data_IF_337306729690
#
_entry.id   IF_337306729690
#
_cell.length_a   1.000
_cell.length_b   1.000
_cell.length_c   1.000
_cell.angle_alpha   90.00
_cell.angle_beta   90.00
_cell.angle_gamma   90.00
#
_symmetry.space_group_name_H-M   'P 1'
#
loop_
_entity.id
_entity.type
_entity.pdbx_description
1 polymer ?
#
# COMPACT_ATOMS: atom_id res chain seq x y z
N UNK A 1 13.97 -4.25 -46.08
CA UNK A 1 14.81 -3.53 -44.72
C UNK A 1 14.13 -2.97 -43.66
N UNK A 2 13.52 -3.15 -42.80
CA UNK A 2 12.83 -2.52 -42.09
C UNK A 2 13.73 -1.63 -41.55
N UNK A 3 13.75 -0.39 -41.45
CA UNK A 3 14.34 0.56 -40.22
C UNK A 3 13.14 0.75 -38.99
N UNK A 4 13.58 0.81 -37.88
CA UNK A 4 13.67 1.11 -36.80
C UNK A 4 12.89 2.65 -36.99
N UNK A 5 11.30 2.12 -36.42
CA UNK A 5 10.44 3.21 -36.52
C UNK A 5 10.65 4.67 -35.78
N UNK A 6 10.05 5.24 -35.76
CA UNK A 6 9.93 6.56 -34.42
C UNK A 6 10.05 6.45 -33.50
N UNK A 7 9.14 5.63 -32.95
CA UNK A 7 8.74 5.14 -31.30
C UNK A 7 9.98 4.13 -30.66
N UNK A 8 10.17 3.15 -31.93
CA UNK A 8 11.68 2.62 -31.67
C UNK A 8 12.86 3.20 -31.57
N UNK A 9 13.36 3.80 -31.93
CA UNK A 9 14.28 4.83 -32.04
C UNK A 9 14.23 5.91 -30.90
N UNK A 10 13.22 6.58 -30.41
CA UNK A 10 12.63 6.98 -29.24
C UNK A 10 12.84 6.43 -27.78
N UNK A 11 11.96 4.68 -27.75
CA UNK A 11 12.47 4.16 -26.48
C UNK A 11 14.47 3.53 -27.15
N UNK A 12 14.90 3.37 -27.47
CA UNK A 12 16.37 3.60 -27.82
C UNK A 12 17.24 4.49 -26.80
N UNK A 13 16.70 5.33 -27.54
CA UNK A 13 17.28 6.86 -26.88
C UNK A 13 17.29 6.48 -25.29
N UNK A 14 15.50 6.63 -24.95
CA UNK A 14 15.64 6.68 -23.27
C UNK A 14 16.20 5.79 -22.85
N UNK A 15 16.59 4.24 -23.16
CA UNK A 15 16.92 3.38 -22.81
C UNK A 15 17.95 3.23 -22.54
N UNK A 16 19.39 3.66 -23.24
CA UNK A 16 20.45 4.51 -23.07
C UNK A 16 20.74 5.16 -22.49
N UNK A 17 20.26 5.99 -22.22
CA UNK A 17 20.01 6.88 -21.08
C UNK A 17 20.02 6.38 -19.79
N UNK A 18 19.48 4.77 -19.06
CA UNK A 18 19.57 4.25 -18.13
C UNK A 18 21.04 3.55 -18.06
N UNK A 19 21.67 3.42 -18.78
CA UNK A 19 22.81 2.32 -18.60
C UNK A 19 24.20 3.55 -18.51
N UNK A 20 25.27 3.02 -18.01
CA UNK A 20 26.31 3.40 -17.97
C UNK A 20 27.29 3.20 -19.35
N UNK A 21 28.28 4.45 -19.58
CA UNK A 21 29.06 4.57 -20.46
C UNK A 21 29.92 3.47 -20.84
N UNK A 22 30.33 2.59 -20.12
CA UNK A 22 30.86 1.35 -20.62
C UNK A 22 29.62 0.47 -21.32
N UNK A 23 28.43 0.15 -20.88
CA UNK A 23 27.40 -0.32 -21.34
C UNK A 23 27.32 -0.17 -22.88
N UNK A 24 26.91 1.03 -22.99
CA UNK A 24 26.56 1.60 -23.97
C UNK A 24 27.90 1.93 -24.97
N UNK A 25 28.99 1.77 -24.63
CA UNK A 25 30.25 1.82 -25.51
C UNK A 25 30.30 0.26 -25.82
N UNK A 26 30.00 -0.87 -25.25
CA UNK A 26 30.02 -2.14 -25.41
C UNK A 26 29.02 -2.32 -26.49
N UNK A 27 27.76 -2.21 -26.26
CA UNK A 27 26.58 -2.17 -27.21
C UNK A 27 26.81 -1.33 -28.85
N UNK A 28 27.18 -0.51 -28.79
CA UNK A 28 27.85 0.32 -30.14
C UNK A 28 29.03 -0.55 -30.30
N UNK A 29 30.14 -1.18 -30.17
CA UNK A 29 30.85 -1.80 -30.72
C UNK A 29 30.26 -3.09 -31.38
N UNK A 30 29.10 -3.58 -30.67
CA UNK A 30 28.64 -5.30 -30.99
C UNK A 30 27.60 -4.64 -31.92
N UNK A 31 27.08 -3.82 -31.75
CA UNK A 31 25.86 -3.34 -33.33
C UNK A 31 26.32 -2.96 -34.73
N UNK A 32 27.25 -2.39 -34.44
CA UNK A 32 28.41 -1.75 -35.23
C UNK A 32 29.30 -2.80 -35.89
N UNK A 33 29.57 -3.98 -35.41
CA UNK A 33 30.57 -4.72 -35.71
C UNK A 33 31.44 -4.15 -35.37
N UNK A 34 32.44 -3.25 -34.35
CA UNK A 34 33.63 -2.35 -34.61
C UNK A 34 33.63 -1.48 -35.98
N UNK A 35 32.71 -1.50 -36.74
CA UNK A 35 32.90 -0.61 -37.74
C UNK A 35 33.08 1.03 -37.68
N UNK A 36 32.34 1.37 -36.80
CA UNK A 36 32.49 2.82 -35.72
C UNK A 36 33.00 3.08 -34.68
N UNK A 37 34.22 3.96 -35.08
CA UNK A 37 35.14 4.60 -33.57
C UNK A 37 33.98 5.36 -33.02
N UNK A 38 33.00 5.21 -31.73
CA UNK A 38 32.52 6.19 -31.41
C UNK A 38 33.37 6.43 -29.40
N UNK A 39 33.21 7.64 -29.76
CA UNK A 39 34.57 7.97 -28.24
C UNK A 39 33.71 8.84 -27.55
N UNK A 40 32.54 9.37 -27.79
CA UNK A 40 31.64 9.83 -26.97
C UNK A 40 30.28 9.10 -26.93
N UNK A 41 29.47 9.40 -25.58
CA UNK A 41 28.27 8.55 -25.60
C UNK A 41 27.03 9.03 -26.48
N UNK A 42 27.01 10.00 -27.12
CA UNK A 42 26.21 10.84 -27.74
C UNK A 42 26.68 9.79 -29.07
N UNK A 43 27.86 10.04 -29.75
CA UNK A 43 28.07 9.18 -30.98
C UNK A 43 27.58 7.51 -30.87
N UNK A 44 27.83 6.61 -29.56
CA UNK A 44 27.41 6.02 -29.32
C UNK A 44 26.13 4.98 -29.58
N UNK A 45 25.39 6.17 -28.78
CA UNK A 45 24.03 6.52 -29.04
C UNK A 45 23.26 6.69 -30.81
N UNK A 46 24.06 7.48 -30.84
CA UNK A 46 23.61 7.56 -32.48
C UNK A 46 24.16 6.52 -33.49
N UNK A 47 25.20 6.04 -33.27
CA UNK A 47 25.61 4.67 -33.84
C UNK A 47 24.58 3.61 -33.51
N UNK A 48 24.22 3.15 -32.29
CA UNK A 48 23.61 2.42 -31.97
C UNK A 48 22.32 2.19 -32.71
N UNK A 49 21.36 3.44 -32.93
CA UNK A 49 20.05 3.81 -33.31
C UNK A 49 20.27 3.60 -34.96
N UNK A 50 20.86 4.01 -35.50
CA UNK A 50 21.67 4.02 -37.39
C UNK A 50 21.68 2.85 -37.46
N UNK A 51 22.41 1.68 -37.10
CA UNK A 51 22.84 0.39 -37.42
C UNK A 51 22.40 -1.04 -36.53
N UNK A 52 21.02 -0.36 -36.09
CA UNK A 52 20.25 -1.47 -35.21
C UNK A 52 18.85 -1.57 -36.53
N UNK A 53 18.88 -3.65 -36.49
CA UNK A 53 18.11 -3.56 -37.46
C UNK A 53 16.68 -3.91 -37.39
N UNK A 54 16.72 -3.98 -36.02
CA UNK A 54 15.35 -4.44 -35.51
C UNK A 54 15.40 -3.87 -34.28
N UNK A 55 13.88 -3.77 -33.05
CA UNK A 55 13.96 -3.61 -32.06
C UNK A 55 14.14 -5.04 -31.15
N UNK A 56 13.61 -6.34 -31.68
CA UNK A 56 14.00 -7.50 -31.28
C UNK A 56 15.37 -8.12 -31.19
N UNK A 57 16.74 -7.17 -32.18
CA UNK A 57 18.24 -8.07 -32.35
C UNK A 57 18.53 -6.28 -31.08
N UNK A 58 17.98 -5.69 -30.87
CA UNK A 58 18.49 -4.64 -29.34
C UNK A 58 18.18 -5.58 -28.36
N UNK A 59 16.60 -5.71 -27.94
CA UNK A 59 16.30 -6.46 -26.52
C UNK A 59 17.64 -7.48 -26.46
N UNK A 60 17.72 -8.71 -27.62
CA UNK A 60 18.52 -9.52 -27.25
C UNK A 60 19.95 -9.71 -27.27
N UNK A 61 20.34 -7.95 -27.16
CA UNK A 61 21.81 -8.27 -26.48
C UNK A 61 22.16 -8.42 -25.31
N UNK A 62 23.38 -8.75 -24.95
CA UNK A 62 23.85 -9.54 -23.88
C UNK A 62 23.92 -8.68 -22.97
N UNK A 63 24.34 -7.09 -23.31
CA UNK A 63 24.09 -6.16 -22.22
C UNK A 63 23.15 -5.14 -22.18
N UNK A 64 21.76 -5.84 -22.71
CA UNK A 64 20.49 -5.26 -22.18
C UNK A 64 19.80 -6.50 -21.59
N UNK A 65 20.15 -6.16 -19.83
CA UNK A 65 19.82 -6.74 -18.76
C UNK A 65 18.35 -6.97 -18.76
N UNK A 66 17.91 -7.60 -17.86
CA UNK A 66 16.73 -7.88 -17.06
C UNK A 66 16.64 -6.88 -15.99
N UNK A 67 17.64 -6.33 -15.48
CA UNK A 67 18.17 -5.00 -14.30
C UNK A 67 17.41 -3.60 -15.31
N UNK A 68 17.97 -3.72 -16.32
CA UNK A 68 17.80 -2.75 -17.71
C UNK A 68 16.32 -2.20 -17.68
N UNK A 69 16.10 -3.84 -17.71
CA UNK A 69 14.57 -3.87 -18.68
C UNK A 69 13.46 -3.31 -17.79
N UNK A 70 13.59 -3.83 -16.46
CA UNK A 70 13.18 -3.70 -15.52
C UNK A 70 13.30 -2.43 -15.04
N UNK A 71 14.19 -1.62 -15.04
CA UNK A 71 14.53 -0.34 -14.77
C UNK A 71 13.88 0.68 -15.84
N UNK A 72 13.75 0.67 -16.80
CA UNK A 72 12.95 1.21 -17.75
C UNK A 72 11.55 1.63 -17.77
N UNK A 73 10.96 0.19 -17.79
CA UNK A 73 9.46 -0.31 -17.33
C UNK A 73 8.98 0.01 -16.01
N UNK A 74 9.53 0.07 -14.96
CA UNK A 74 9.56 0.68 -13.78
C UNK A 74 9.36 2.38 -13.90
N UNK A 75 10.34 2.93 -14.32
CA UNK A 75 10.54 4.71 -14.58
C UNK A 75 9.35 4.96 -15.84
N UNK A 76 8.79 4.22 -16.61
CA UNK A 76 7.16 4.37 -17.11
C UNK A 76 6.08 3.71 -16.33
N UNK A 77 6.86 3.41 -15.01
CA UNK A 77 5.35 3.07 -14.71
C UNK A 77 4.29 1.87 -15.12
N UNK A 78 4.83 0.22 -15.39
CA UNK A 78 4.56 -0.25 -16.51
C UNK A 78 4.81 -0.89 -15.24
N UNK A 79 3.27 -1.45 -14.76
CA UNK A 79 3.40 -2.79 -13.59
C UNK A 79 4.13 -4.23 -14.48
N UNK A 80 5.24 -4.76 -13.95
CA UNK A 80 5.93 -5.89 -14.30
C UNK A 80 5.89 -6.84 -12.69
N UNK A 81 4.72 -7.70 -12.67
CA UNK A 81 4.92 -9.30 -11.75
C UNK A 81 6.45 -9.32 -12.07
N UNK A 82 6.71 -10.65 -10.99
CA UNK A 82 8.10 -11.01 -10.90
C UNK A 82 8.24 -11.90 -12.07
N UNK A 83 8.99 -11.39 -13.85
CA UNK A 83 8.49 -11.96 -14.76
C UNK A 83 10.06 -12.36 -15.16
N UNK A 84 10.34 -12.98 -15.96
CA UNK A 84 11.58 -13.51 -16.63
C UNK A 84 11.95 -12.70 -17.88
N UNK A 85 13.29 -12.41 -18.13
CA UNK A 85 13.62 -11.36 -19.44
C UNK A 85 12.91 -11.42 -20.43
N UNK A 86 12.67 -12.54 -21.27
CA UNK A 86 11.70 -12.36 -22.37
C UNK A 86 10.22 -11.74 -22.04
N UNK A 87 9.32 -12.36 -21.44
CA UNK A 87 8.16 -11.19 -21.05
C UNK A 87 8.29 -9.77 -20.83
N UNK A 88 9.72 -9.16 -20.25
CA UNK A 88 9.74 -7.81 -19.85
C UNK A 88 10.31 -7.32 -21.48
N UNK A 89 10.50 -8.23 -22.29
CA UNK A 89 11.26 -7.73 -23.77
C UNK A 89 9.62 -7.46 -24.26
N UNK A 90 8.71 -8.52 -24.31
CA UNK A 90 7.28 -8.45 -24.96
C UNK A 90 6.58 -7.45 -24.75
N UNK A 91 6.83 -7.23 -23.67
CA UNK A 91 5.77 -6.09 -22.91
C UNK A 91 6.60 -5.20 -23.54
N UNK A 92 7.63 -4.37 -23.43
CA UNK A 92 8.60 -3.40 -24.56
C UNK A 92 7.90 -3.70 -25.29
N UNK A 93 7.96 -4.68 -26.11
CA UNK A 93 7.34 -4.64 -27.97
C UNK A 93 6.28 -4.11 -28.04
N UNK A 94 5.12 -4.96 -27.29
CA UNK A 94 3.94 -4.39 -27.04
C UNK A 94 3.67 -2.83 -26.82
N UNK A 95 4.11 -1.97 -25.91
CA UNK A 95 4.66 -0.53 -25.54
C UNK A 95 4.63 -0.20 -27.12
N UNK A 96 5.90 -0.10 -27.12
CA UNK A 96 6.46 0.43 -28.83
C UNK A 96 5.52 0.15 -29.78
N UNK A 97 5.43 -0.76 -30.33
CA UNK A 97 3.88 -0.98 -31.21
C UNK A 97 2.57 -0.17 -31.08
N UNK A 98 2.56 -0.28 -29.41
CA UNK A 98 1.09 0.09 -29.19
C UNK A 98 1.21 2.22 -29.11
N UNK A 99 2.43 2.90 -29.31
CA UNK A 99 2.52 4.01 -29.26
C UNK A 99 2.06 5.09 -27.97
N UNK A 100 2.25 4.02 -26.99
CA UNK A 100 2.17 4.31 -25.38
C UNK A 100 3.30 5.12 -24.62
N UNK A 101 4.58 5.51 -25.87
CA UNK A 101 6.04 5.78 -25.01
C UNK A 101 5.62 7.06 -24.85
N UNK A 102 5.94 7.41 -23.27
CA UNK A 102 5.75 9.10 -22.97
C UNK A 102 7.40 9.24 -22.81
N UNK A 103 8.01 10.29 -23.61
CA UNK A 103 9.57 10.41 -23.24
C UNK A 103 9.94 10.61 -21.75
N UNK A 104 11.08 10.56 -20.98
CA UNK A 104 11.26 10.51 -19.90
C UNK A 104 11.41 11.60 -19.59
N UNK A 105 12.15 13.11 -20.62
CA UNK A 105 11.93 14.14 -19.99
C UNK A 105 10.47 15.32 -20.25
N UNK A 106 9.47 14.67 -20.07
CA UNK A 106 7.90 15.52 -19.67
C UNK A 106 7.88 15.20 -18.05
N UNK A 107 8.19 14.71 -17.66
CA UNK A 107 8.16 13.70 -16.15
C UNK A 107 8.89 15.31 -15.12
N UNK A 108 9.85 15.69 -15.46
CA UNK A 108 10.65 16.91 -15.04
C UNK A 108 9.98 18.12 -14.87
N UNK A 109 8.66 17.97 -14.63
CA UNK A 109 8.42 19.71 -14.39
C UNK A 109 7.98 19.23 -12.59
N UNK A 110 8.43 19.86 -11.83
CA UNK A 110 8.11 20.19 -9.93
C UNK A 110 6.77 20.58 -10.44
N UNK A 111 5.85 19.68 -9.50
CA UNK A 111 4.29 19.46 -9.47
C UNK A 111 4.56 20.59 -8.10
N UNK A 112 3.84 21.53 -8.12
CA UNK A 112 3.69 22.07 -7.06
C UNK A 112 3.05 21.79 -6.20
N UNK A 113 3.44 21.10 -5.04
CA UNK A 113 2.34 20.87 -3.92
C UNK A 113 1.51 21.92 -3.36
N UNK A 114 -0.02 21.70 -4.21
CA UNK A 114 -0.97 22.07 -3.87
C UNK A 114 -1.48 21.45 -2.38
N UNK A 115 -1.71 22.11 -1.53
CA UNK A 115 -1.80 20.92 -0.09
C UNK A 115 -3.47 20.93 -0.13
N UNK A 116 -4.40 20.88 -1.62
CA UNK A 116 -5.58 20.49 -1.10
C UNK A 116 -5.33 18.85 -0.92
N UNK A 117 -6.32 18.43 0.14
CA UNK A 117 -6.37 17.33 0.72
C UNK A 117 -7.04 16.48 -0.56
N UNK A 118 -6.97 14.99 -0.67
CA UNK A 118 -8.05 14.20 -1.72
C UNK A 118 -9.50 13.94 -0.79
N UNK A 119 -9.39 13.74 0.98
CA UNK A 119 -10.39 13.25 1.30
C UNK A 119 -11.35 14.62 1.42
N UNK A 120 -10.83 15.88 1.30
CA UNK A 120 -11.52 17.25 1.65
C UNK A 120 -13.42 18.05 1.29
N UNK A 121 -13.16 16.70 0.13
CA UNK A 121 -14.35 17.13 -0.93
C UNK A 121 -15.74 16.73 -0.22
N UNK A 122 -15.39 15.51 0.42
CA UNK A 122 -16.46 15.15 1.11
C UNK A 122 -17.89 15.28 2.33
N UNK A 123 -17.14 17.21 2.32
CA UNK A 123 -18.11 17.83 3.20
C UNK A 123 -19.84 18.62 2.87
N UNK A 124 -20.60 17.29 2.31
CA UNK A 124 -22.01 17.60 2.24
C UNK A 124 -22.74 16.56 2.71
N UNK A 125 -22.71 15.60 4.06
CA UNK A 125 -23.55 14.94 4.58
C UNK A 125 -23.82 14.79 6.59
N UNK A 126 -24.56 16.09 6.83
CA UNK A 126 -25.12 15.64 7.89
C UNK A 126 -23.76 15.71 9.34
N UNK A 127 -23.61 16.12 10.10
CA UNK A 127 -22.91 16.39 11.02
C UNK A 127 -23.68 15.81 12.40
N UNK A 128 -23.48 14.60 12.99
CA UNK A 128 -24.00 14.26 14.05
C UNK A 128 -22.76 12.86 13.91
N UNK A 129 -21.93 13.01 14.74
CA UNK A 129 -20.44 12.30 15.30
C UNK A 129 -19.77 13.15 16.16
N UNK A 130 -20.68 13.11 17.57
CA UNK A 130 -19.93 13.35 18.60
C UNK A 130 -19.25 12.44 19.29
N UNK A 131 -18.06 12.70 19.78
CA UNK A 131 -16.84 11.42 20.14
C UNK A 131 -17.44 10.87 21.51
N UNK A 132 -17.30 9.68 20.99
CA UNK A 132 -18.18 8.79 22.15
C UNK A 132 -17.29 9.05 23.40
N UNK A 133 -17.79 9.29 24.59
CA UNK A 133 -16.95 8.98 25.89
C UNK A 133 -16.98 7.87 27.09
N UNK A 134 -15.70 7.59 27.33
CA UNK A 134 -15.64 6.55 27.96
C UNK A 134 -16.68 7.04 29.40
N UNK A 135 -17.88 6.64 29.47
CA UNK A 135 -18.50 7.44 30.93
C UNK A 135 -18.45 5.86 32.21
N UNK A 136 -18.06 6.85 32.87
CA UNK A 136 -17.28 6.32 34.13
C UNK A 136 -18.65 6.08 35.03
N UNK A 137 -19.27 4.60 34.99
CA UNK A 137 -20.66 4.30 35.74
C UNK A 137 -20.29 2.82 36.35
N UNK A 138 -20.24 3.18 37.93
CA UNK A 138 -20.56 1.64 38.41
C UNK A 138 -21.56 1.38 38.05
N UNK A 139 -21.88 -0.17 38.16
CA UNK A 139 -23.19 -0.64 37.64
C UNK A 139 -24.15 -0.74 38.95
N UNK A 140 -24.73 -0.18 39.13
CA UNK A 140 -26.33 -0.22 39.65
C UNK A 140 -27.05 -1.32 39.32
N UNK A 141 -27.34 -2.68 39.70
CA UNK A 141 -27.92 -3.67 39.30
C UNK A 141 -29.32 -4.18 38.56
N UNK A 142 -29.04 -4.93 38.04
CA UNK A 142 -30.21 -6.13 37.35
C UNK A 142 -30.83 -5.49 35.83
N UNK A 143 -29.76 -5.57 35.11
CA UNK A 143 -30.26 -6.13 33.70
C UNK A 143 -29.18 -7.50 33.40
N UNK A 144 -29.44 -8.37 32.26
CA UNK A 144 -28.60 -9.77 32.69
C UNK A 144 -27.37 -9.53 31.45
N UNK A 145 -26.37 -8.54 31.83
CA UNK A 145 -25.09 -8.82 31.18
C UNK A 145 -25.01 -10.19 30.00
N UNK A 146 -25.34 -9.89 28.85
CA UNK A 146 -24.48 -10.69 28.19
C UNK A 146 -23.04 -10.49 28.36
N UNK A 147 -22.24 -11.31 28.91
CA UNK A 147 -20.73 -10.58 28.64
C UNK A 147 -20.06 -10.83 27.45
N UNK A 148 -19.44 -10.36 26.84
CA UNK A 148 -19.02 -10.25 25.82
C UNK A 148 -17.61 -11.45 25.77
N UNK A 149 -17.71 -11.78 27.08
CA UNK A 149 -17.04 -13.07 27.61
C UNK A 149 -17.49 -14.54 26.22
N UNK A 150 -18.72 -14.38 26.73
CA UNK A 150 -19.73 -15.16 25.82
C UNK A 150 -19.94 -15.06 24.08
N UNK A 151 -19.56 -14.45 23.47
CA UNK A 151 -19.59 -14.24 22.15
C UNK A 151 -19.25 -15.43 21.38
N UNK A 152 -20.10 -16.19 20.91
CA UNK A 152 -20.29 -17.75 20.54
C UNK A 152 -20.12 -17.49 19.12
N UNK A 153 -18.80 -16.77 18.78
CA UNK A 153 -18.51 -17.10 16.85
C UNK A 153 -18.37 -18.28 16.79
N UNK A 154 -19.09 -18.90 15.68
CA UNK A 154 -18.70 -20.08 15.25
C UNK A 154 -17.48 -20.42 15.32
N UNK A 155 -16.81 -21.58 16.20
CA UNK A 155 -15.50 -22.40 16.58
C UNK A 155 -15.24 -22.57 14.84
N UNK A 156 -14.43 -21.98 14.84
CA UNK A 156 -12.94 -22.16 13.61
C UNK A 156 -13.22 -23.75 12.98
N UNK A 157 -13.73 -24.66 13.44
CA UNK A 157 -14.30 -26.12 12.83
C UNK A 157 -15.04 -25.63 11.42
N UNK A 158 -16.10 -24.66 11.69
CA UNK A 158 -17.12 -24.83 11.15
C UNK A 158 -16.51 -23.56 9.81
N UNK A 159 -15.45 -22.67 10.35
CA UNK A 159 -14.95 -21.79 8.67
C UNK A 159 -14.00 -22.42 8.38
N UNK A 160 -12.96 -23.59 9.01
CA UNK A 160 -12.02 -24.02 8.39
C UNK A 160 -12.13 -24.77 6.96
N UNK A 161 -13.57 -25.41 6.71
CA UNK A 161 -14.01 -26.44 5.55
C UNK A 161 -13.73 -25.09 4.01
N UNK A 162 -13.74 -23.98 4.00
CA UNK A 162 -13.98 -22.83 3.39
C UNK A 162 -12.49 -22.17 2.95
N UNK A 163 -11.62 -22.00 3.84
CA UNK A 163 -10.25 -21.51 3.80
C UNK A 163 -8.64 -22.35 3.60
N UNK A 164 -8.88 -23.64 3.36
CA UNK A 164 -7.53 -24.47 2.88
C UNK A 164 -7.07 -24.43 1.83
N UNK A 165 -6.37 -22.80 1.54
CA UNK A 165 -5.06 -23.37 1.13
C UNK A 165 -4.13 -22.60 0.39
N UNK A 166 -3.22 -21.57 1.28
CA UNK A 166 -1.54 -21.38 0.65
C UNK A 166 -1.16 -20.23 1.33
N UNK A 167 -0.44 -21.06 2.18
CA UNK A 167 0.85 -20.68 2.51
C UNK A 167 1.24 -19.16 2.86
N UNK A 168 1.38 -18.85 4.62
CA UNK A 168 1.65 -17.53 4.93
C UNK A 168 3.05 -16.63 4.61
N UNK A 169 4.13 -17.65 4.62
CA UNK A 169 5.24 -17.63 4.83
C UNK A 169 6.04 -16.85 4.05
N UNK A 170 5.89 -16.09 2.59
CA UNK A 170 6.73 -15.21 1.70
C UNK A 170 5.97 -14.06 1.99
N UNK A 171 4.70 -13.56 2.02
CA UNK A 171 4.34 -12.04 2.11
C UNK A 171 4.67 -11.13 3.36
N UNK A 172 4.92 -11.95 4.69
CA UNK A 172 4.99 -11.78 5.61
C UNK A 172 6.59 -10.77 5.46
N UNK A 173 7.64 -11.90 5.17
CA UNK A 173 9.28 -11.22 4.80
C UNK A 173 8.79 -9.73 4.14
N UNK A 174 8.04 -9.38 3.08
CA UNK A 174 8.09 -8.48 2.07
C UNK A 174 7.12 -7.33 2.82
N UNK A 175 6.51 -7.51 3.49
CA UNK A 175 5.44 -6.25 4.31
C UNK A 175 6.42 -5.59 5.07
N UNK A 176 6.83 -7.06 6.16
CA UNK A 176 8.09 -6.25 7.06
C UNK A 176 9.29 -6.01 6.89
N UNK A 177 9.65 -5.83 5.55
CA UNK A 177 10.62 -5.27 4.81
C UNK A 177 10.21 -4.07 4.87
N UNK A 178 9.45 -3.76 3.78
CA UNK A 178 8.71 -2.36 3.44
C UNK A 178 8.15 -1.37 4.87
N UNK A 179 8.08 -2.25 5.97
CA UNK A 179 7.35 -1.57 6.85
C UNK A 179 8.90 -0.62 7.83
N UNK A 180 9.91 -1.76 7.69
CA UNK A 180 11.26 -1.18 8.06
C UNK A 180 12.01 -0.51 7.22
N UNK A 181 11.54 -0.28 6.26
CA UNK A 181 12.49 0.53 5.15
C UNK A 181 11.72 1.67 5.83
N UNK A 182 10.17 2.08 5.47
CA UNK A 182 9.31 3.28 6.06
C UNK A 182 9.61 3.93 7.17
N UNK A 183 10.06 3.05 7.97
CA UNK A 183 10.38 3.63 9.76
C UNK A 183 11.72 4.33 9.73
N UNK A 184 12.38 3.95 8.83
CA UNK A 184 13.99 4.56 8.61
C UNK A 184 14.45 3.57 9.57
N UNK A 185 14.46 2.12 9.82
CA UNK A 185 15.19 1.40 10.68
C UNK A 185 15.94 0.13 9.94
N UNK A 186 17.66 0.08 9.73
CA UNK A 186 17.91 -1.31 9.01
C UNK A 186 17.73 -1.82 9.95
N UNK A 187 17.61 -3.25 9.41
CA UNK A 187 17.29 -4.55 9.96
C UNK A 187 18.29 -4.77 11.27
N UNK A 188 17.83 -4.36 12.39
CA UNK A 188 18.85 -4.73 13.65
C UNK A 188 18.22 -4.28 14.95
N UNK A 189 17.04 -3.02 15.52
CA UNK A 189 16.83 -2.40 16.07
C UNK A 189 15.56 -2.03 16.44
N UNK A 190 14.82 -2.97 16.60
CA UNK A 190 12.95 -3.14 17.57
C UNK A 190 13.64 -2.45 18.71
N UNK A 191 12.70 -1.20 18.95
CA UNK A 191 12.92 -0.58 20.00
C UNK A 191 11.77 0.89 20.12
N UNK A 192 12.10 1.55 19.28
CA UNK A 192 11.87 3.12 19.22
C UNK A 192 10.87 3.26 17.48
N UNK A 193 9.70 3.40 17.92
CA UNK A 193 8.84 4.20 17.03
C UNK A 193 9.70 5.22 16.04
N UNK A 194 9.87 5.80 14.83
CA UNK A 194 10.51 6.98 14.39
C UNK A 194 9.24 7.85 14.57
N UNK A 195 10.06 9.47 15.13
CA UNK A 195 9.30 10.33 15.54
C UNK A 195 7.88 10.45 14.22
N UNK A 196 6.75 11.05 14.40
CA UNK A 196 5.47 11.56 12.92
C UNK A 196 6.36 12.49 12.39
N UNK A 197 6.23 12.50 11.09
CA UNK A 197 6.65 13.15 10.28
C UNK A 197 5.12 14.15 10.59
N UNK A 198 5.76 15.54 10.80
CA UNK A 198 4.36 16.92 10.79
C UNK A 198 3.85 17.19 9.68
N UNK A 199 4.90 17.05 8.69
CA UNK A 199 4.54 17.03 7.15
C UNK A 199 3.33 16.47 6.59
N UNK A 200 3.13 15.18 7.57
CA UNK A 200 1.99 13.71 7.68
C UNK A 200 0.90 14.31 8.28
N UNK A 201 1.12 14.80 9.08
CA UNK A 201 0.28 14.92 10.24
C UNK A 201 -1.38 15.37 9.62
N UNK A 202 -1.73 16.29 8.74
CA UNK A 202 -2.73 16.39 7.90
C UNK A 202 -3.33 15.50 7.24
N UNK A 203 -2.34 14.46 6.50
CA UNK A 203 -2.94 13.78 5.71
C UNK A 203 -3.31 12.71 6.90
N UNK A 204 -2.65 11.97 7.36
CA UNK A 204 -2.96 11.08 8.48
C UNK A 204 -4.37 11.23 9.55
N UNK A 205 -4.57 12.45 9.77
CA UNK A 205 -6.19 12.97 10.51
C UNK A 205 -6.87 13.01 9.54
N UNK A 206 -7.00 13.38 8.63
CA UNK A 206 -8.25 13.35 7.74
C UNK A 206 -8.34 12.36 7.10
N UNK A 207 -7.37 11.76 6.71
CA UNK A 207 -7.43 9.98 6.42
C UNK A 207 -8.33 9.04 7.19
N UNK A 208 -7.68 9.74 8.43
CA UNK A 208 -8.75 8.51 9.89
C UNK A 208 -9.86 8.97 9.74
N UNK A 209 -10.38 10.58 9.74
CA UNK A 209 -11.73 10.78 9.99
C UNK A 209 -12.48 10.26 8.83
N UNK A 210 -12.18 9.98 7.45
CA UNK A 210 -12.57 9.50 6.32
C UNK A 210 -12.84 8.01 6.85
N UNK A 211 -12.09 7.16 6.91
CA UNK A 211 -11.56 5.64 6.73
C UNK A 211 -13.16 5.66 7.82
N UNK A 212 -12.96 6.08 9.62
CA UNK A 212 -13.71 5.83 10.34
C UNK A 212 -15.27 6.10 9.94
N UNK A 213 -15.28 7.38 9.90
CA UNK A 213 -16.54 7.41 9.13
C UNK A 213 -17.22 6.72 8.48
N UNK A 214 -16.40 5.97 7.03
CA UNK A 214 -17.19 5.01 6.07
C UNK A 214 -17.28 3.71 6.65
N UNK A 215 -15.89 3.17 7.48
CA UNK A 215 -16.43 1.74 7.81
C UNK A 215 -17.32 1.33 9.10
N UNK A 216 -17.87 2.93 9.72
CA UNK A 216 -18.81 2.21 10.62
C UNK A 216 -20.13 2.48 10.25
N UNK A 217 -20.27 3.06 8.76
CA UNK A 217 -21.49 2.94 8.37
C UNK A 217 -22.17 1.21 7.48
N UNK A 218 -23.66 0.94 7.99
CA UNK A 218 -23.77 0.11 6.98
C UNK A 218 -23.41 -0.09 5.90
N UNK A 219 -22.85 -1.46 5.34
CA UNK A 219 -22.30 -1.64 4.23
C UNK A 219 -20.81 -1.60 4.31
N UNK A 220 -20.12 -0.87 5.20
CA UNK A 220 -18.99 -0.18 5.87
C UNK A 220 -17.78 0.09 4.35
N UNK A 221 -16.73 -0.49 4.22
CA UNK A 221 -15.87 0.29 2.60
C UNK A 221 -16.23 -0.67 1.72
N UNK A 222 -16.10 0.34 0.23
CA UNK A 222 -16.44 -1.17 -0.77
C UNK A 222 -15.14 -0.98 -1.18
N UNK A 223 -15.12 -2.18 -2.21
CA UNK A 223 -14.07 -2.77 -2.86
C UNK A 223 -13.08 -1.41 -3.67
N UNK A 224 -13.44 -0.55 -3.97
CA UNK A 224 -12.87 0.65 -4.81
C UNK A 224 -11.78 1.50 -3.72
N UNK A 225 -12.26 1.77 -2.33
CA UNK A 225 -11.19 2.10 -1.58
C UNK A 225 -9.92 1.36 -0.83
N UNK A 226 -10.16 0.40 -1.48
CA UNK A 226 -8.40 -0.80 -1.75
C UNK A 226 -8.27 -1.20 -2.82
N UNK A 227 -6.27 -1.30 -3.21
CA UNK A 227 -6.16 -1.50 -4.15
C UNK A 227 -6.59 -3.19 -4.66
N UNK A 228 -6.72 -3.36 -5.98
CA UNK A 228 -7.01 -4.62 -6.20
C UNK A 228 -6.42 -5.72 -5.91
N UNK A 229 -4.70 -5.93 -5.55
CA UNK A 229 -4.14 -6.52 -4.75
C UNK A 229 -3.77 -6.03 -3.60
N UNK A 230 -4.64 -5.35 -3.28
CA UNK A 230 -4.57 -4.88 -1.73
C UNK A 230 -4.65 -6.32 -0.69
N UNK A 231 -4.06 -6.30 0.79
CA UNK A 231 -4.10 -7.40 1.72
C UNK A 231 -4.53 -7.22 2.89
N UNK A 232 -4.82 -7.89 3.65
CA UNK A 232 -5.35 -7.81 5.20
C UNK A 232 -4.96 -9.14 5.67
N UNK A 233 -4.68 -9.16 7.10
CA UNK A 233 -4.20 -9.95 8.17
C UNK A 233 -4.97 -8.78 9.30
N UNK A 234 -6.04 -9.78 10.13
CA UNK A 234 -6.58 -9.55 11.29
C UNK A 234 -6.60 -10.35 12.42
N UNK A 235 -6.48 -10.00 13.62
CA UNK A 235 -6.46 -10.99 15.31
C UNK A 235 -7.85 -10.28 15.79
N UNK A 236 -8.38 -11.28 15.87
CA UNK A 236 -9.44 -10.71 17.34
C UNK A 236 -9.18 -11.41 18.34
N UNK A 237 -8.48 -10.47 19.24
CA UNK A 237 -8.06 -11.47 20.26
C UNK A 237 -8.99 -11.39 21.57
N UNK A 238 -9.33 -12.26 22.17
CA UNK A 238 -10.75 -12.68 23.47
C UNK A 238 -9.25 -13.08 24.42
N UNK A 239 -10.06 -13.41 25.57
CA UNK A 239 -9.19 -13.33 27.26
C UNK A 239 -8.73 -14.69 26.69
N UNK A 240 -8.90 -15.49 26.12
CA UNK A 240 -8.19 -17.10 26.46
C UNK A 240 -7.69 -17.75 24.95
N UNK A 241 -8.07 -16.52 23.82
CA UNK A 241 -7.64 -17.43 22.19
C UNK A 241 -7.98 -16.26 21.28
N UNK A 242 -7.00 -16.13 20.29
CA UNK A 242 -7.23 -15.61 19.56
C UNK A 242 -8.20 -16.31 17.99
N UNK A 243 -8.74 -15.46 17.17
CA UNK A 243 -8.62 -16.21 16.13
C UNK A 243 -7.76 -15.41 14.75
N UNK A 244 -7.37 -15.61 13.84
CA UNK A 244 -6.57 -14.97 13.00
C UNK A 244 -7.41 -15.14 11.41
N UNK A 245 -7.12 -13.81 10.88
CA UNK A 245 -8.03 -14.09 9.44
C UNK A 245 -7.20 -13.38 8.70
N UNK A 246 -7.47 -13.60 7.35
CA UNK A 246 -6.72 -12.43 6.19
C UNK A 246 -7.67 -13.22 4.88
N UNK A 247 -7.27 -12.05 3.95
CA UNK A 247 -7.80 -11.90 3.00
C UNK A 247 -6.39 -11.03 1.43
N UNK A 248 -6.57 -11.55 0.90
CA UNK A 248 -5.94 -10.88 -0.21
C UNK A 248 -7.17 -10.76 -1.57
N UNK A 249 -6.55 -9.36 -2.19
CA UNK A 249 -7.18 -8.76 -3.40
C UNK A 249 -8.20 -7.66 -2.62
N UNK A 250 -8.92 -6.13 -3.22
CA UNK A 250 -9.02 -5.07 -2.43
C UNK A 250 -10.51 -5.54 -2.10
N UNK A 251 -11.55 -6.10 -3.58
CA UNK A 251 -12.86 -6.83 -3.22
C UNK A 251 -12.65 -7.61 -1.56
N UNK A 252 -11.58 -8.62 -1.60
CA UNK A 252 -11.85 -9.69 -0.27
C UNK A 252 -11.52 -9.26 0.72
N UNK A 253 -10.58 -7.87 0.71
CA UNK A 253 -10.87 -7.36 2.05
C UNK A 253 -11.71 -6.55 2.20
N UNK A 254 -12.20 -5.81 1.73
CA UNK A 254 -13.11 -4.68 1.80
C UNK A 254 -14.10 -5.94 2.45
N UNK A 255 -14.83 -7.50 1.75
CA UNK A 255 -16.21 -7.72 2.07
C UNK A 255 -15.68 -8.68 3.15
N UNK A 256 -14.24 -9.13 3.93
CA UNK A 256 -13.70 -9.81 5.38
C UNK A 256 -13.78 -8.70 6.38
N UNK A 257 -13.21 -7.45 6.34
CA UNK A 257 -13.50 -6.33 6.85
C UNK A 257 -14.81 -5.78 7.15
N UNK A 258 -15.89 -5.61 6.50
CA UNK A 258 -17.78 -5.40 6.64
C UNK A 258 -18.09 -6.53 7.39
N UNK A 259 -17.74 -7.84 6.96
CA UNK A 259 -18.49 -8.72 7.31
C UNK A 259 -18.18 -9.05 8.88
N UNK A 260 -16.50 -8.74 9.29
CA UNK A 260 -16.12 -9.06 10.90
C UNK A 260 -17.19 -7.71 11.65
N UNK A 261 -17.50 -6.79 11.13
CA UNK A 261 -17.24 -5.55 11.88
C UNK A 261 -19.26 -5.72 12.08
N UNK A 262 -20.04 -6.15 10.96
CA UNK A 262 -21.61 -6.26 10.63
C UNK A 262 -21.60 -7.80 11.47
N UNK A 263 -21.11 -8.48 11.24
CA UNK A 263 -21.73 -9.93 12.32
C UNK A 263 -20.90 -9.65 13.81
N UNK A 264 -20.03 -8.98 14.09
CA UNK A 264 -20.57 -8.82 15.60
C UNK A 264 -21.23 -7.20 15.94
N UNK A 265 -21.45 -7.08 14.92
CA UNK A 265 -22.16 -5.61 15.12
C UNK A 265 -21.05 -4.29 16.01
N UNK A 266 -19.57 -4.31 15.62
CA UNK A 266 -18.65 -3.43 15.66
C UNK A 266 -19.23 -1.97 15.44
N UNK A 267 -18.45 -1.10 16.70
CA UNK A 267 -18.36 0.37 16.21
C UNK A 267 -16.73 0.68 16.53
N UNK A 268 -16.00 1.10 15.19
CA UNK A 268 -14.48 1.57 16.08
C UNK A 268 -14.49 3.21 16.08
N UNK A 269 -14.41 3.34 17.25
CA UNK A 269 -13.84 4.91 17.84
C UNK A 269 -12.63 5.19 17.79
N UNK A 270 -12.40 5.69 16.66
CA UNK A 270 -10.73 5.99 16.69
C UNK A 270 -10.15 7.10 17.87
N UNK A 271 -9.22 7.17 18.73
CA UNK A 271 -8.46 8.23 19.02
C UNK A 271 -8.01 9.03 18.51
N UNK A 272 -8.40 10.15 17.42
CA UNK A 272 -8.33 11.28 16.82
C UNK A 272 -7.26 12.14 17.83
N UNK A 273 -6.67 12.09 18.57
CA UNK A 273 -5.22 13.13 19.11
C UNK A 273 -4.18 12.69 18.71
N UNK A 274 -3.32 13.35 18.83
CA UNK A 274 -1.92 12.87 18.50
C UNK A 274 -1.09 12.00 18.75
N UNK A 275 -1.98 11.11 20.58
CA UNK A 275 -1.21 10.25 20.86
C UNK A 275 -2.20 8.77 20.60
N UNK A 276 -3.43 9.06 19.47
CA UNK A 276 -3.70 7.91 19.00
C UNK A 276 -3.85 7.81 17.70
N UNK A 277 -2.70 8.21 16.73
CA UNK A 277 -2.71 8.38 15.76
C UNK A 277 -0.98 8.65 15.69
N UNK A 278 -0.53 7.63 14.74
CA UNK A 278 0.84 7.97 13.96
C UNK A 278 1.42 7.59 12.26
N UNK A 279 1.82 8.55 11.62
CA UNK A 279 1.84 8.51 10.24
C UNK A 279 3.53 9.15 10.04
N UNK A 280 3.70 8.10 8.67
CA UNK A 280 4.81 8.61 8.06
C UNK A 280 4.95 8.21 6.60
N UNK A 281 5.24 9.42 5.87
CA UNK A 281 5.02 9.06 4.45
C UNK A 281 6.20 8.68 3.58
N UNK A 282 6.74 8.64 2.76
CA UNK A 282 7.73 9.02 1.77
C UNK A 282 7.70 9.61 0.01
N UNK A 283 9.01 9.82 -0.28
CA UNK A 283 8.60 10.60 -1.39
C UNK A 283 7.95 9.54 -2.71
N UNK A 284 8.05 8.52 -2.35
CA UNK A 284 7.34 7.62 -3.29
C UNK A 284 6.05 7.08 -3.58
N UNK A 285 5.16 8.07 -2.25
CA UNK A 285 3.81 8.12 -2.80
C UNK A 285 3.42 7.12 -1.98
N UNK A 286 4.34 6.69 -0.97
CA UNK A 286 3.62 5.60 0.46
C UNK A 286 3.50 6.25 1.43
N UNK A 287 2.43 6.04 2.33
CA UNK A 287 2.15 6.38 3.46
C UNK A 287 1.72 5.63 4.56
N UNK A 288 2.56 5.30 5.74
CA UNK A 288 1.92 4.68 7.18
C UNK A 288 1.16 5.06 8.36
N UNK A 289 0.18 4.26 8.08
CA UNK A 289 -1.01 5.59 9.24
C UNK A 289 -1.01 4.23 10.23
N UNK A 290 -0.74 4.29 12.02
CA UNK A 290 -1.36 3.69 12.55
C UNK A 290 -2.19 4.65 13.39
N UNK A 291 -3.49 3.86 13.31
CA UNK A 291 -4.58 4.58 14.68
C UNK A 291 -4.71 3.28 15.33
N UNK A 292 -4.89 3.85 16.44
CA UNK A 292 -5.76 3.12 17.76
C UNK A 292 -7.07 3.75 18.22
N UNK A 293 -7.66 2.95 19.11
CA UNK A 293 -9.20 3.65 19.47
C UNK A 293 -10.14 2.71 20.32
N UNK A 294 -11.01 2.67 20.70
CA UNK A 294 -11.82 1.74 21.50
C UNK A 294 -12.86 1.33 20.65
N UNK A 295 -12.97 0.20 20.93
CA UNK A 295 -14.29 -0.48 20.32
C UNK A 295 -15.53 -1.08 21.02
N UNK A 296 -16.55 -0.58 20.20
CA UNK A 296 -18.33 -0.36 21.22
C UNK A 296 -19.03 -1.35 20.37
N UNK A 297 -20.04 -1.77 20.78
CA UNK A 297 -21.44 -2.64 20.71
C UNK A 297 -22.03 -1.33 19.47
N UNK A 298 -22.36 -1.41 18.51
CA UNK A 298 -23.85 -0.83 17.69
C UNK A 298 -25.09 -1.36 18.08
N UNK A 299 -25.98 -0.23 18.10
CA UNK A 299 -26.03 1.03 17.68
C UNK A 299 -25.64 2.16 18.54
N UNK A 300 -25.59 2.78 18.67
CA UNK A 300 -25.49 4.00 19.54
C UNK A 300 -24.46 4.12 20.86
N UNK A 301 -24.42 4.80 21.92
CA UNK A 301 -23.67 4.65 23.23
C UNK A 301 -23.06 3.73 24.25
N UNK A 302 -23.06 2.17 22.86
CA UNK A 302 -22.70 1.20 23.25
C UNK A 302 -21.17 1.11 24.16
N UNK A 303 -21.86 0.12 25.11
CA UNK A 303 -20.44 -0.39 26.32
C UNK A 303 -19.45 -0.79 25.19
N UNK A 304 -17.92 -0.37 25.91
CA UNK A 304 -16.91 -0.51 25.45
C UNK A 304 -16.63 -1.76 25.82
N UNK A 305 -15.97 -2.60 24.46
CA UNK A 305 -15.43 -3.73 24.52
C UNK A 305 -14.33 -4.25 24.51
N UNK A 306 -13.73 -3.59 24.07
CA UNK A 306 -12.15 -3.47 24.15
C UNK A 306 -11.34 -1.97 23.14
N UNK A 307 -10.38 -2.68 22.64
CA UNK A 307 -9.92 -1.90 21.54
C UNK A 307 -9.27 -2.54 20.76
N UNK A 308 -9.12 -1.45 19.63
CA UNK A 308 -8.82 -1.63 18.20
C UNK A 308 -7.37 -1.27 18.30
N UNK A 309 -6.47 -1.75 17.21
CA UNK A 309 -5.45 -1.01 16.38
C UNK A 309 -5.29 -1.23 14.91
N UNK A 310 -5.08 -0.01 14.12
CA UNK A 310 -5.17 -0.44 12.39
C UNK A 310 -3.89 -0.06 12.23
N UNK A 311 -3.12 -0.44 11.54
CA UNK A 311 -2.34 -0.06 10.77
C UNK A 311 -2.31 -0.12 9.02
N UNK A 312 -1.97 0.73 8.78
CA UNK A 312 -1.88 0.65 7.22
C UNK A 312 -1.03 1.12 6.34
N UNK A 313 -1.06 0.82 5.24
CA UNK A 313 -0.02 0.71 4.14
C UNK A 313 -1.21 1.67 2.96
N UNK A 314 -1.13 3.41 2.60
CA UNK A 314 -1.69 3.66 2.06
C UNK A 314 -1.00 3.90 0.50
N UNK A 315 -1.11 3.57 -0.54
CA UNK A 315 -0.64 3.92 -1.73
C UNK A 315 -0.87 5.01 -2.83
N UNK A 316 -0.55 6.05 -2.75
CA UNK A 316 -1.03 7.10 -3.89
C UNK A 316 -0.94 6.21 -5.29
N UNK A 317 -1.70 6.56 -5.87
CA UNK A 317 -1.44 6.28 -7.46
C UNK A 317 -1.18 7.93 -7.94
N UNK A 318 -0.14 7.56 -8.35
CA UNK A 318 0.52 9.36 -9.33
C UNK A 318 -0.28 9.39 -10.38
N UNK A 319 -1.29 9.28 -10.73
CA UNK A 319 -1.75 9.27 -12.09
C UNK A 319 -3.02 9.53 -12.19
N UNK A 320 -3.67 9.41 -11.16
CA UNK A 320 -5.25 9.61 -10.89
C UNK A 320 -5.42 11.15 -10.04
N UNK A 321 -5.63 11.79 -10.15
CA UNK A 321 -6.30 12.74 -9.15
C UNK A 321 -6.92 12.50 -8.19
N UNK A 322 -6.67 12.55 -6.72
CA UNK A 322 -7.23 12.22 -5.39
C UNK A 322 -7.59 10.84 -5.20
N UNK A 323 -6.29 9.64 -4.95
CA UNK A 323 -6.05 8.24 -5.42
C UNK A 323 -5.04 7.65 -4.41
N UNK A 324 -5.47 8.17 -2.99
CA UNK A 324 -4.64 7.13 -1.94
C UNK A 324 -5.37 5.64 -1.90
N UNK A 325 -5.33 4.83 -2.18
CA UNK A 325 -6.04 3.82 -1.61
C UNK A 325 -5.25 2.58 -0.70
N UNK A 326 -6.13 2.11 0.04
CA UNK A 326 -5.14 1.40 1.07
C UNK A 326 -4.69 -0.17 0.50
N UNK A 327 -3.37 -0.47 0.37
CA UNK A 327 -2.73 -1.21 -0.09
C UNK A 327 -2.38 -2.44 1.42
N UNK A 328 -2.53 -2.11 2.37
CA UNK A 328 -2.24 -3.20 3.25
C UNK A 328 -2.72 -2.79 4.29
N UNK A 329 -3.61 -3.48 5.08
CA UNK A 329 -4.39 -3.43 6.27
C UNK A 329 -3.92 -4.59 7.44
N UNK A 330 -3.05 -4.16 8.49
CA UNK A 330 -3.01 -4.72 9.26
C UNK A 330 -4.55 -4.47 10.70
N UNK A 331 -5.20 -5.44 11.10
CA UNK A 331 -6.01 -5.25 12.38
C UNK A 331 -5.67 -6.38 13.47
N UNK A 332 -6.00 -5.52 14.84
CA UNK A 332 -5.83 -6.24 16.08
C UNK A 332 -7.19 -5.52 16.90
N UNK A 333 -7.90 -6.75 16.67
CA UNK A 333 -9.15 -6.37 17.77
C UNK A 333 -8.99 -7.26 18.83
N UNK A 334 -9.05 -6.22 20.05
CA UNK A 334 -9.08 -6.88 21.45
C UNK A 334 -10.22 -6.51 22.09
N UNK A 335 -10.31 -7.78 22.93
CA UNK A 335 -11.81 -7.92 24.19
C UNK A 335 -11.00 -6.92 25.68
N UNK A 336 -11.33 -6.07 25.76
CA UNK A 336 -10.92 -5.72 27.27
C UNK A 336 -12.19 -4.14 27.74
N UNK A 337 -12.71 -4.70 27.87
CA UNK A 337 -14.28 -4.25 28.58
C UNK A 337 -14.02 -3.33 30.01
N UNK A 338 -13.03 -3.49 30.34
CA UNK A 338 -11.99 -2.69 31.65
C UNK A 338 -11.20 -1.53 31.18
N UNK A 339 -11.64 -0.88 30.17
CA UNK A 339 -10.48 -0.13 29.28
C UNK A 339 -11.42 1.42 30.12
N UNK A 340 -10.28 2.30 30.94
CA UNK A 340 -10.97 3.33 31.64
C UNK A 340 -10.18 4.18 31.04
N UNK A 341 -9.11 4.47 30.02
CA UNK A 341 -8.37 5.38 29.46
C UNK A 341 -8.67 5.22 27.80
N UNK A 342 -8.56 6.26 27.31
CA UNK A 342 -8.75 6.21 25.32
C UNK A 342 -7.11 5.83 25.12
N UNK A 343 -7.11 4.18 24.58
CA UNK A 343 -5.53 3.59 24.12
C UNK A 343 -5.27 4.65 23.14
N UNK A 344 -3.74 4.70 23.46
CA UNK A 344 -2.84 5.62 22.60
C UNK A 344 -1.62 4.30 22.03
N UNK A 345 -1.29 5.13 20.86
CA UNK A 345 0.05 4.43 20.53
C UNK A 345 0.95 3.77 20.94
N UNK A 346 1.38 3.71 22.19
CA UNK A 346 2.14 3.29 23.08
C UNK A 346 1.46 2.03 24.00
N UNK A 347 0.42 1.69 23.74
CA UNK A 347 -0.60 0.88 23.99
C UNK A 347 -0.31 -0.30 22.83
N UNK A 348 -0.26 0.05 21.65
CA UNK A 348 -0.22 -0.53 20.76
C UNK A 348 0.90 -1.78 20.40
N UNK A 349 -0.01 -2.69 20.30
CA UNK A 349 1.02 -3.99 19.64
C UNK A 349 2.15 -4.31 18.08
N UNK A 350 1.03 -3.43 17.10
CA UNK A 350 1.40 -2.80 16.02
C UNK A 350 2.58 -1.85 15.97
N UNK A 351 2.61 -1.01 16.57
CA UNK A 351 3.58 -0.21 16.65
C UNK A 351 5.00 -0.80 16.84
N UNK A 352 5.07 -1.55 17.68
CA UNK A 352 6.44 -2.79 18.05
C UNK A 352 6.89 -3.68 16.72
N UNK A 353 6.13 -3.36 15.55
CA UNK A 353 6.73 -4.15 14.35
C UNK A 353 7.27 -3.15 13.56
N UNK A 354 7.19 -1.61 14.24
CA UNK A 354 7.40 -0.35 13.29
C UNK A 354 8.96 0.03 14.12
#
# INVERSE_FOLDING_TARGET
MSALTENEQAFIRDFLELMNDDGVRALASTITRRMVKADSRRACVDAIILHSSSLDEFLKRQKVTKENLFKYLNERKISVPNTDKAALENQIKDLVSGGRLIPARAIATPIKRDPASPWAAAEHSNNSNMPMQLTNHQPSTTMPNLPFADLHLPSAAQLYLAASSARVTVQERVTTTTYAHMAGVGVGVFGNMPEPDPRDTAIVSEFAKWFYTKVNQPGGLPPEDFWPDGNMSMIVKRKNDADYKAAQGGQNVARLLNQVLEEHQLYLNPNTTPQGMWGRGNDNGLLLVLVCGTLHQRPGAGSCLGMFENLFLLAQDPFAEDNWKIKTLEVILRSNPHIQQTPTIADSELAKKL
#
